data_IF_888458182503
#
_entry.id   IF_888458182503
#
_cell.length_a   1.000
_cell.length_b   1.000
_cell.length_c   1.000
_cell.angle_alpha   90.00
_cell.angle_beta   90.00
_cell.angle_gamma   90.00
#
_symmetry.space_group_name_H-M   'P 1'
#
loop_
_entity.id
_entity.type
_entity.pdbx_description
1 polymer ?
#
# COMPACT_ATOMS: atom_id res chain seq x y z
N UNK A 1 23.84 49.54 -37.42
CA UNK A 1 22.44 50.04 -36.78
C UNK A 1 21.67 48.53 -36.63
N UNK A 2 21.14 47.65 -35.45
CA UNK A 2 21.01 46.38 -35.51
C UNK A 2 19.47 46.05 -35.41
N UNK A 3 18.75 45.30 -36.34
CA UNK A 3 17.21 45.19 -36.75
C UNK A 3 16.82 45.11 -35.23
N UNK A 4 15.92 45.94 -34.96
CA UNK A 4 14.54 45.68 -33.80
C UNK A 4 13.57 44.46 -33.80
N UNK A 5 13.15 44.46 -35.28
CA UNK A 5 12.92 43.14 -34.97
C UNK A 5 13.53 41.52 -34.25
N UNK A 6 15.04 41.53 -34.37
CA UNK A 6 15.62 40.58 -34.46
C UNK A 6 15.81 40.44 -32.65
N UNK A 7 15.85 41.95 -31.76
CA UNK A 7 15.72 41.70 -30.62
C UNK A 7 14.60 40.94 -30.09
N UNK A 8 13.52 41.86 -30.76
CA UNK A 8 12.05 41.20 -29.73
C UNK A 8 11.85 39.70 -30.11
N UNK A 9 12.20 39.00 -31.15
CA UNK A 9 12.28 37.82 -31.00
C UNK A 9 13.17 36.46 -30.30
N UNK A 10 14.29 37.20 -29.95
CA UNK A 10 15.07 36.65 -29.12
C UNK A 10 14.91 36.79 -27.41
N UNK A 11 14.11 37.52 -27.28
CA UNK A 11 13.26 38.02 -25.96
C UNK A 11 12.01 36.73 -25.51
N UNK A 12 11.29 37.12 -26.72
CA UNK A 12 9.88 35.65 -26.63
C UNK A 12 10.65 33.97 -26.85
N UNK A 13 11.85 34.04 -27.20
CA UNK A 13 12.08 32.61 -27.16
C UNK A 13 12.62 31.82 -25.84
N UNK A 14 13.71 32.76 -25.28
CA UNK A 14 13.77 32.90 -24.12
C UNK A 14 13.00 32.52 -22.91
N UNK A 15 11.62 33.22 -22.91
CA UNK A 15 10.48 33.59 -22.35
C UNK A 15 9.18 32.04 -22.40
N UNK A 16 9.67 32.02 -23.28
CA UNK A 16 8.78 30.70 -24.03
C UNK A 16 9.76 29.17 -23.23
N UNK A 17 11.10 28.83 -23.73
CA UNK A 17 11.81 28.31 -23.24
C UNK A 17 11.95 27.86 -21.29
N UNK A 18 12.24 28.73 -20.93
CA UNK A 18 11.76 29.39 -19.63
C UNK A 18 10.72 29.12 -18.85
N UNK A 19 9.14 28.93 -19.26
CA UNK A 19 8.00 28.60 -18.91
C UNK A 19 7.61 27.07 -19.45
N UNK A 20 8.76 26.71 -20.46
CA UNK A 20 8.51 25.03 -20.98
C UNK A 20 9.18 24.34 -19.90
N UNK A 21 10.41 24.79 -19.16
CA UNK A 21 11.13 24.49 -18.33
C UNK A 21 10.34 24.57 -16.72
N UNK A 22 10.32 25.41 -16.64
CA UNK A 22 9.06 25.49 -15.47
C UNK A 22 8.09 24.37 -15.31
N UNK A 23 7.24 24.21 -16.38
CA UNK A 23 5.92 23.06 -16.48
C UNK A 23 6.73 22.03 -16.24
N UNK A 24 7.78 21.53 -17.21
CA UNK A 24 8.44 20.55 -17.28
C UNK A 24 8.65 20.14 -15.40
N UNK A 25 9.41 21.00 -14.76
CA UNK A 25 9.74 20.76 -13.46
C UNK A 25 8.76 20.97 -12.69
N UNK A 26 7.57 21.45 -12.69
CA UNK A 26 6.24 21.38 -12.24
C UNK A 26 5.89 19.96 -12.38
N UNK A 27 5.21 19.44 -13.19
CA UNK A 27 4.94 18.55 -14.08
C UNK A 27 6.08 16.93 -12.66
N UNK A 28 6.99 17.00 -13.13
CA UNK A 28 8.33 15.85 -12.26
C UNK A 28 7.59 16.44 -10.29
N UNK A 29 7.33 17.49 -10.38
CA UNK A 29 6.86 17.20 -8.86
C UNK A 29 5.65 17.27 -8.48
N UNK A 30 4.84 17.10 -9.28
CA UNK A 30 3.21 16.55 -8.70
C UNK A 30 3.64 15.11 -9.15
N UNK A 31 4.44 14.63 -10.19
CA UNK A 31 4.39 13.16 -10.35
C UNK A 31 5.47 12.47 -8.79
N UNK A 32 5.97 12.90 -8.47
CA UNK A 32 6.78 12.66 -7.02
C UNK A 32 5.74 12.68 -5.87
N UNK A 33 5.31 13.51 -6.00
CA UNK A 33 4.19 13.92 -4.73
C UNK A 33 2.95 12.83 -5.32
N UNK A 34 2.49 12.26 -6.52
CA UNK A 34 1.56 11.27 -6.73
C UNK A 34 2.15 9.63 -6.04
N UNK A 35 3.39 9.42 -6.67
CA UNK A 35 4.03 8.50 -5.97
C UNK A 35 4.15 8.26 -4.35
N UNK A 36 4.90 9.51 -3.93
CA UNK A 36 4.76 9.55 -2.71
C UNK A 36 3.48 9.29 -1.81
N UNK A 37 2.32 9.78 -2.70
CA UNK A 37 1.15 9.87 -1.40
C UNK A 37 0.46 8.35 -2.03
N UNK A 38 0.44 7.98 -3.06
CA UNK A 38 0.39 6.54 -3.48
C UNK A 38 0.95 5.44 -2.30
N UNK A 39 2.45 5.58 -2.08
CA UNK A 39 3.20 4.58 -1.20
C UNK A 39 2.79 4.88 0.37
N UNK A 40 2.31 6.05 0.24
CA UNK A 40 1.64 6.22 1.87
C UNK A 40 0.24 5.20 2.40
N UNK A 41 -0.49 5.84 1.15
CA UNK A 41 -1.89 5.03 1.20
C UNK A 41 -1.84 3.33 1.65
N UNK A 42 -0.70 2.76 0.79
CA UNK A 42 -0.38 1.76 0.57
C UNK A 42 -0.40 1.22 2.20
N UNK A 43 1.16 1.85 2.75
CA UNK A 43 1.27 1.64 4.04
C UNK A 43 0.21 2.26 5.16
N UNK A 44 -0.90 3.05 4.32
CA UNK A 44 -2.02 3.12 5.72
C UNK A 44 -3.15 1.90 5.83
N UNK A 45 -3.72 1.09 4.41
CA UNK A 45 -3.91 0.45 3.85
C UNK A 45 -3.76 -0.88 4.70
N UNK A 46 -2.42 -1.21 4.41
CA UNK A 46 -1.71 -2.30 5.28
C UNK A 46 -2.02 -2.30 7.04
N UNK A 47 -1.37 -1.56 7.38
CA UNK A 47 -1.96 -1.16 8.79
C UNK A 47 -3.28 -0.78 8.89
N UNK A 48 -3.92 -0.45 8.61
CA UNK A 48 -5.56 -0.59 8.90
C UNK A 48 -5.82 -2.14 8.59
N UNK A 49 -5.46 -2.49 7.82
CA UNK A 49 -5.51 -4.02 7.39
C UNK A 49 -5.50 -4.96 8.84
N UNK A 50 -4.61 -4.41 9.40
CA UNK A 50 -4.57 -5.48 10.93
C UNK A 50 -5.32 -5.31 11.72
N UNK A 51 -5.84 -4.15 11.69
CA UNK A 51 -6.61 -2.96 12.42
C UNK A 51 -8.36 -3.67 11.95
N UNK A 52 -8.53 -3.99 10.45
CA UNK A 52 -9.70 -4.53 10.19
C UNK A 52 -9.91 -6.26 10.60
N UNK A 53 -8.81 -7.38 10.17
CA UNK A 53 -8.98 -8.23 10.46
C UNK A 53 -8.95 -8.66 11.85
N UNK A 54 -8.42 -8.10 12.87
CA UNK A 54 -8.34 -7.57 14.00
C UNK A 54 -9.73 -7.94 14.99
N UNK A 55 -10.38 -6.82 14.35
CA UNK A 55 -11.80 -6.50 14.42
C UNK A 55 -12.79 -7.77 14.01
N UNK A 56 -12.43 -8.16 12.58
CA UNK A 56 -13.28 -9.02 11.97
C UNK A 56 -12.47 -10.45 13.09
N UNK A 57 -11.81 -11.05 13.43
CA UNK A 57 -11.33 -12.37 13.97
C UNK A 57 -12.24 -11.94 15.53
N UNK A 58 -12.50 -10.87 15.85
CA UNK A 58 -13.16 -11.12 17.35
C UNK A 58 -14.64 -11.03 17.30
N UNK A 59 -14.99 -10.47 16.11
CA UNK A 59 -16.82 -10.42 16.20
C UNK A 59 -16.82 -11.80 15.92
N UNK A 60 -16.70 -12.37 14.57
CA UNK A 60 -16.18 -13.20 14.44
C UNK A 60 -16.73 -14.56 15.28
N UNK A 61 -15.54 -14.30 16.58
CA UNK A 61 -15.79 -15.43 17.42
C UNK A 61 -17.11 -15.59 18.52
N UNK A 62 -17.50 -14.43 18.37
CA UNK A 62 -18.96 -14.23 19.42
C UNK A 62 -20.05 -14.23 18.29
N UNK A 63 -19.86 -14.42 17.46
CA UNK A 63 -21.15 -14.73 16.61
C UNK A 63 -21.07 -16.26 16.46
N UNK A 64 -20.13 -16.65 15.61
CA UNK A 64 -19.83 -18.30 15.65
C UNK A 64 -19.82 -18.96 17.06
N UNK A 65 -19.33 -18.64 18.01
CA UNK A 65 -19.46 -19.25 19.37
C UNK A 65 -18.09 -20.00 19.34
N UNK A 66 -16.89 -19.34 19.18
CA UNK A 66 -16.07 -20.37 18.82
C UNK A 66 -15.18 -19.77 19.90
N UNK A 67 -14.15 -21.34 20.49
CA UNK A 67 -12.80 -20.80 21.38
C UNK A 67 -11.79 -20.36 20.45
N UNK A 68 -11.59 -20.27 19.58
CA UNK A 68 -10.83 -19.62 18.53
C UNK A 68 -11.00 -19.22 16.76
N UNK A 69 -10.95 -18.13 16.68
CA UNK A 69 -10.66 -17.60 15.12
C UNK A 69 -10.03 -17.34 14.85
N UNK A 70 -8.94 -17.59 14.04
CA UNK A 70 -7.86 -16.77 12.76
C UNK A 70 -8.27 -16.63 11.43
N UNK A 71 -7.55 -16.11 10.89
CA UNK A 71 -7.36 -15.70 10.11
C UNK A 71 -6.02 -16.37 9.17
N UNK A 72 -5.94 -17.46 8.52
CA UNK A 72 -5.03 -18.23 7.48
C UNK A 72 -4.59 -17.61 6.49
N UNK A 73 -3.28 -17.05 6.11
CA UNK A 73 -2.76 -16.89 4.86
C UNK A 73 -1.91 -17.72 4.28
N UNK A 74 -2.38 -18.27 3.11
CA UNK A 74 -1.11 -19.31 2.26
C UNK A 74 0.09 -18.15 1.93
N UNK A 75 0.57 -18.94 2.06
CA UNK A 75 2.18 -18.44 1.91
C UNK A 75 2.78 -19.15 0.58
N UNK A 76 2.52 -20.51 0.44
CA UNK A 76 2.82 -21.27 -0.49
C UNK A 76 1.70 -22.41 -0.63
N UNK A 77 2.19 -23.77 -1.03
CA UNK A 77 1.35 -25.00 -1.38
C UNK A 77 1.00 -25.64 -0.39
N UNK A 78 1.97 -25.90 0.78
CA UNK A 78 1.73 -26.30 1.69
C UNK A 78 1.66 -25.67 3.31
N UNK A 79 2.14 -24.81 2.83
CA UNK A 79 2.47 -23.63 3.97
C UNK A 79 1.32 -22.43 3.94
N UNK A 80 1.18 -22.09 5.19
CA UNK A 80 0.24 -20.86 5.69
C UNK A 80 0.35 -20.35 6.85
N UNK A 81 0.13 -18.84 7.26
CA UNK A 81 0.45 -17.88 8.32
C UNK A 81 -0.77 -17.83 9.01
N UNK A 82 -0.75 -17.55 10.02
CA UNK A 82 -2.08 -16.91 11.05
C UNK A 82 -1.00 -15.14 11.13
N UNK A 83 -2.50 -14.68 10.37
CA UNK A 83 -2.50 -13.06 10.08
C UNK A 83 -3.52 -12.22 11.10
N UNK A 84 -4.49 -13.11 11.64
CA UNK A 84 -5.35 -12.39 12.88
C UNK A 84 -5.69 -13.99 13.67
N UNK A 85 -5.71 -13.05 14.80
CA UNK A 85 -6.35 -14.11 15.74
C UNK A 85 -7.08 -13.62 16.89
N UNK A 86 -8.40 -14.28 17.18
CA UNK A 86 -9.29 -13.95 18.33
C UNK A 86 -9.07 -15.13 19.42
N UNK A 87 -8.55 -15.33 20.19
CA UNK A 87 -8.90 -16.80 21.06
C UNK A 87 -8.92 -17.11 22.58
N UNK A 88 -9.79 -17.46 23.07
CA UNK A 88 -9.81 -17.92 24.47
C UNK A 88 -8.81 -17.59 25.41
N UNK A 89 -8.67 -16.97 26.73
CA UNK A 89 -7.58 -17.03 27.55
C UNK A 89 -6.83 -18.22 28.15
N UNK A 90 -7.76 -19.56 28.20
CA UNK A 90 -7.69 -20.99 28.43
C UNK A 90 -6.85 -21.72 26.86
N UNK A 91 -6.29 -21.00 26.18
CA UNK A 91 -5.11 -21.49 25.04
C UNK A 91 -4.20 -20.54 24.56
N UNK A 92 -3.35 -21.33 24.00
CA UNK A 92 -2.01 -20.51 23.53
C UNK A 92 -2.05 -20.05 22.47
N UNK A 93 -1.93 -18.68 22.38
CA UNK A 93 -1.76 -17.56 20.89
C UNK A 93 -0.70 -18.47 19.92
N UNK A 94 -1.41 -18.20 18.42
CA UNK A 94 -1.02 -19.09 17.41
C UNK A 94 -0.48 -17.70 16.70
N UNK A 95 -0.96 -16.48 17.10
CA UNK A 95 -1.12 -15.53 16.05
C UNK A 95 0.76 -15.50 15.59
N UNK A 96 1.29 -15.06 14.39
CA UNK A 96 2.57 -15.23 13.70
C UNK A 96 2.60 -16.52 13.11
N UNK A 97 2.65 -17.97 14.00
CA UNK A 97 3.18 -18.90 13.50
C UNK A 97 2.79 -19.09 11.87
N UNK A 98 4.02 -19.98 11.32
CA UNK A 98 3.69 -20.94 10.14
C UNK A 98 3.48 -22.19 10.93
N UNK A 99 2.45 -22.91 9.87
CA UNK A 99 1.66 -23.57 9.84
C UNK A 99 1.49 -24.60 8.57
N UNK A 100 2.26 -26.07 8.38
CA UNK A 100 2.56 -26.74 7.10
C UNK A 100 1.24 -27.27 7.48
N UNK A 101 0.20 -27.87 6.44
CA UNK A 101 -0.93 -28.38 6.48
C UNK A 101 -0.96 -28.94 4.90
N UNK A 102 -0.66 -30.32 5.27
CA UNK A 102 -0.36 -31.15 3.88
C UNK A 102 -1.86 -31.28 3.04
N UNK A 103 -2.56 -30.97 3.80
CA UNK A 103 -4.23 -30.48 2.98
C UNK A 103 -4.55 -29.45 1.46
N UNK A 104 -3.42 -28.81 2.05
CA UNK A 104 -3.26 -27.49 0.76
C UNK A 104 -2.22 -28.04 -0.39
N UNK A 105 -1.87 -29.78 -0.31
CA UNK A 105 -0.86 -30.04 -1.19
C UNK A 105 -0.93 -30.23 -2.02
N UNK A 106 -2.86 -31.30 -2.56
CA UNK A 106 -2.94 -31.32 -3.49
C UNK A 106 -4.23 -30.84 -4.19
N UNK A 107 -3.79 -30.00 -5.32
CA UNK A 107 -4.95 -29.36 -5.86
C UNK A 107 -4.58 -29.29 -7.96
#
# INVERSE_FOLDING_TARGET
MGDPARRQIGILINDISDRKQAALALQRQIQQEYLLNDINEDIRQSLDLEAVLARAVERSQVVLKSERVVVFRLVGSEEGQVIAESVGSEFAPILGSTIHDPCFSDR
#
